data_IF_127819147733
#
_entry.id   IF_127819147733
#
_cell.length_a   1.000
_cell.length_b   1.000
_cell.length_c   1.000
_cell.angle_alpha   90.00
_cell.angle_beta   90.00
_cell.angle_gamma   90.00
#
_symmetry.space_group_name_H-M   'P 1'
#
loop_
_entity.id
_entity.type
_entity.pdbx_description
1 polymer ?
#
# COMPACT_ATOMS: atom_id res chain seq x y z
N UNK A 1 -67.26 -13.44 4.11
CA UNK A 1 -67.42 -12.16 3.66
C UNK A 1 -66.98 -11.25 3.07
N UNK A 2 -66.85 -11.19 1.24
CA UNK A 2 -66.29 -10.12 0.76
C UNK A 2 -66.38 -8.38 1.29
N UNK A 3 -65.64 -7.75 1.20
CA UNK A 3 -66.18 -5.67 1.45
C UNK A 3 -64.18 -5.54 1.51
N UNK A 4 -63.59 -5.08 0.23
CA UNK A 4 -64.17 -4.12 -0.72
C UNK A 4 -62.70 -2.71 0.26
N UNK A 5 -61.60 -2.83 0.09
CA UNK A 5 -60.74 -1.85 0.40
C UNK A 5 -60.84 -0.84 -0.94
N UNK A 6 -61.07 -0.05 -1.24
CA UNK A 6 -60.91 0.84 -2.41
C UNK A 6 -59.41 1.19 -3.08
N UNK A 7 -58.90 0.86 -3.98
CA UNK A 7 -57.82 0.73 -5.22
C UNK A 7 -57.77 2.74 -5.28
N UNK A 8 -57.18 3.39 -4.47
CA UNK A 8 -56.57 4.57 -4.84
C UNK A 8 -55.12 5.05 -5.46
N UNK A 9 -55.18 4.95 -7.14
CA UNK A 9 -54.38 5.38 -7.61
C UNK A 9 -53.27 5.27 -7.90
N UNK A 10 -52.97 4.70 -9.21
CA UNK A 10 -51.22 4.29 -9.68
C UNK A 10 -51.12 5.96 -9.67
N UNK A 11 -49.70 6.26 -9.12
CA UNK A 11 -49.15 6.79 -9.83
C UNK A 11 -47.29 5.92 -9.96
N UNK A 12 -46.84 5.63 -11.53
CA UNK A 12 -46.03 5.62 -12.33
C UNK A 12 -44.82 6.83 -12.30
N UNK A 13 -44.41 6.98 -11.46
CA UNK A 13 -42.94 7.37 -12.58
C UNK A 13 -41.60 6.93 -11.38
N UNK A 14 -40.73 6.17 -11.87
CA UNK A 14 -40.18 6.43 -12.96
C UNK A 14 -38.44 6.49 -12.78
N UNK A 15 -38.22 5.71 -12.08
CA UNK A 15 -36.36 5.83 -12.57
C UNK A 15 -35.76 4.40 -11.63
N UNK A 16 -35.85 3.30 -12.28
CA UNK A 16 -34.77 2.90 -12.98
C UNK A 16 -33.47 2.42 -12.10
N UNK A 17 -33.08 1.32 -11.71
CA UNK A 17 -32.05 0.68 -11.93
C UNK A 17 -30.79 1.09 -10.86
N UNK A 18 -30.69 0.27 -9.38
CA UNK A 18 -29.90 0.48 -8.42
C UNK A 18 -29.08 -1.06 -9.09
N UNK A 19 -27.95 -0.37 -10.35
CA UNK A 19 -27.20 -0.81 -10.82
C UNK A 19 -26.10 -0.20 -11.97
N UNK A 20 -24.78 0.05 -11.13
CA UNK A 20 -23.86 0.81 -12.27
C UNK A 20 -22.38 1.76 -11.13
N UNK A 21 -21.72 0.58 -10.58
CA UNK A 21 -20.57 0.55 -11.09
C UNK A 21 -20.06 2.34 -10.91
N UNK A 22 -18.94 1.93 -9.80
CA UNK A 22 -17.40 2.53 -9.19
C UNK A 22 -17.35 3.85 -10.12
N UNK A 23 -17.06 4.95 -9.14
CA UNK A 23 -16.57 6.39 -9.19
C UNK A 23 -15.51 6.33 -8.53
N UNK A 24 -14.12 5.63 -8.74
CA UNK A 24 -12.99 5.95 -8.18
C UNK A 24 -12.67 7.10 -7.47
N UNK A 25 -12.87 7.05 -6.02
CA UNK A 25 -12.09 7.92 -5.47
C UNK A 25 -10.82 7.22 -5.42
N UNK A 26 -10.21 7.85 -6.36
CA UNK A 26 -8.62 7.66 -6.65
C UNK A 26 -8.21 9.61 -7.14
N UNK A 27 -8.29 10.11 -5.87
CA UNK A 27 -8.04 11.48 -6.03
C UNK A 27 -6.70 12.41 -4.92
N UNK A 28 -5.92 12.00 -4.83
CA UNK A 28 -4.75 12.95 -4.28
C UNK A 28 -4.99 13.80 -3.00
N UNK A 29 -4.28 12.92 -2.41
CA UNK A 29 -3.68 13.34 -0.79
C UNK A 29 -2.28 13.21 -1.47
N UNK A 30 -1.49 13.62 -2.99
CA UNK A 30 -0.87 13.17 -3.43
C UNK A 30 0.68 14.01 -2.98
N UNK A 31 0.62 15.20 -2.49
CA UNK A 31 2.43 15.91 -2.23
C UNK A 31 2.42 15.74 -0.85
N UNK A 32 1.80 15.67 0.18
CA UNK A 32 2.27 15.34 1.45
C UNK A 32 2.77 13.72 1.25
N UNK A 33 2.00 13.07 1.01
CA UNK A 33 1.96 11.50 1.30
C UNK A 33 3.18 11.08 0.77
N UNK A 34 3.35 11.10 -0.78
CA UNK A 34 4.58 11.01 -1.84
C UNK A 34 5.79 11.28 -1.26
N UNK A 35 6.24 12.43 -0.69
CA UNK A 35 7.58 12.92 -0.48
C UNK A 35 7.93 12.37 1.20
N UNK A 36 7.07 12.06 1.84
CA UNK A 36 6.80 11.55 3.21
C UNK A 36 7.74 9.45 3.24
N UNK A 37 6.73 9.54 1.86
CA UNK A 37 7.16 7.98 1.41
C UNK A 37 8.54 7.81 1.05
N UNK A 38 8.95 8.99 0.09
CA UNK A 38 10.37 8.85 -0.18
C UNK A 38 11.29 9.40 0.80
N UNK A 39 10.98 9.97 1.93
CA UNK A 39 11.87 9.71 2.82
C UNK A 39 12.13 8.77 4.13
N UNK A 40 10.67 8.23 4.11
CA UNK A 40 10.85 6.80 4.52
C UNK A 40 11.36 5.52 3.96
N UNK A 41 11.61 5.61 2.40
CA UNK A 41 12.14 4.65 1.67
C UNK A 41 13.72 5.02 2.02
N UNK A 42 14.31 6.17 1.82
CA UNK A 42 15.82 6.67 1.77
C UNK A 42 16.48 6.18 3.14
N UNK A 43 15.09 6.19 4.23
CA UNK A 43 16.14 6.18 5.99
C UNK A 43 15.67 4.51 5.95
N UNK A 44 14.95 3.69 5.24
CA UNK A 44 14.69 2.04 5.12
C UNK A 44 16.21 1.71 4.45
N UNK A 45 16.43 2.34 3.64
CA UNK A 45 17.41 1.66 2.72
C UNK A 45 18.87 2.22 3.27
N UNK A 46 19.17 3.09 4.02
CA UNK A 46 19.99 3.73 4.83
C UNK A 46 20.29 2.55 5.78
N UNK A 47 19.11 2.24 6.71
CA UNK A 47 19.12 1.40 7.99
C UNK A 47 19.42 0.01 7.28
N UNK A 48 18.78 -0.46 6.67
CA UNK A 48 19.02 -1.74 5.72
C UNK A 48 20.89 -1.64 5.38
N UNK A 49 21.41 -1.03 5.04
CA UNK A 49 22.50 -0.59 4.96
C UNK A 49 23.86 -0.69 5.94
N UNK A 50 23.18 -0.24 6.94
CA UNK A 50 24.14 -0.71 8.28
C UNK A 50 23.93 -1.15 9.06
N UNK A 51 22.58 -2.50 8.58
CA UNK A 51 22.15 -3.66 9.24
C UNK A 51 23.20 -4.59 8.10
N UNK A 52 23.32 -4.43 7.60
CA UNK A 52 24.23 -5.40 6.94
C UNK A 52 26.02 -5.45 6.86
N UNK A 53 26.33 -4.11 7.07
CA UNK A 53 27.70 -4.07 7.09
C UNK A 53 28.18 -4.26 8.38
N UNK A 54 26.72 -3.96 9.56
CA UNK A 54 26.79 -4.55 10.64
C UNK A 54 27.10 -5.67 11.04
N UNK A 55 26.10 -6.58 10.11
CA UNK A 55 25.99 -8.32 9.91
C UNK A 55 27.71 -8.47 9.53
N UNK A 56 28.32 -8.18 8.26
CA UNK A 56 29.69 -8.50 8.04
C UNK A 56 30.63 -8.74 8.96
N UNK A 57 30.39 -7.72 9.49
CA UNK A 57 31.47 -7.35 10.87
C UNK A 57 31.52 -8.31 11.88
N UNK A 58 30.14 -8.85 12.22
CA UNK A 58 30.29 -9.73 13.01
C UNK A 58 30.17 -11.02 12.50
N UNK A 59 29.65 -11.11 11.12
CA UNK A 59 30.50 -12.71 10.92
C UNK A 59 31.91 -12.84 10.84
N UNK A 60 32.56 -11.60 10.47
CA UNK A 60 33.73 -12.30 10.47
C UNK A 60 34.47 -12.22 11.71
N UNK A 61 33.93 -12.24 13.10
CA UNK A 61 34.15 -11.97 14.71
C UNK A 61 33.49 -13.43 15.11
N UNK A 62 32.62 -14.28 14.12
CA UNK A 62 31.66 -15.17 14.40
C UNK A 62 30.16 -15.24 15.17
N UNK A 63 30.32 -14.06 15.27
CA UNK A 63 29.01 -13.60 16.24
C UNK A 63 27.43 -13.58 15.14
N UNK A 64 27.84 -13.88 14.29
CA UNK A 64 26.80 -13.89 13.55
C UNK A 64 26.44 -14.94 12.31
N UNK A 65 25.54 -15.60 11.52
CA UNK A 65 25.90 -16.80 10.53
C UNK A 65 25.96 -16.06 9.75
N UNK A 66 26.57 -16.71 8.50
CA UNK A 66 26.33 -16.23 6.97
C UNK A 66 24.81 -15.85 6.49
N UNK A 67 23.80 -16.85 6.83
CA UNK A 67 22.53 -16.83 6.68
C UNK A 67 22.28 -15.52 7.27
N UNK A 68 22.24 -15.38 8.63
CA UNK A 68 21.67 -14.01 8.81
C UNK A 68 22.49 -12.72 8.33
N UNK A 69 23.43 -12.91 7.08
CA UNK A 69 23.81 -11.49 6.96
C UNK A 69 23.40 -12.14 5.42
N UNK A 70 23.22 -12.68 4.85
CA UNK A 70 22.14 -12.72 3.36
C UNK A 70 20.68 -12.93 3.66
N UNK A 71 19.86 -12.82 4.63
CA UNK A 71 18.73 -11.95 4.72
C UNK A 71 19.16 -10.64 4.84
N UNK A 72 20.22 -10.06 5.30
CA UNK A 72 19.90 -8.58 5.55
C UNK A 72 20.37 -8.21 3.80
N UNK A 73 21.33 -8.95 3.48
CA UNK A 73 21.08 -8.63 1.90
C UNK A 73 20.14 -8.38 1.31
N UNK A 74 18.95 -9.58 1.48
CA UNK A 74 17.93 -9.60 1.04
C UNK A 74 16.93 -8.38 1.20
N UNK A 75 17.10 -7.89 2.21
CA UNK A 75 15.95 -7.27 3.01
C UNK A 75 16.69 -5.85 2.48
N UNK A 76 18.13 -5.24 1.74
CA UNK A 76 18.60 -4.30 1.64
C UNK A 76 18.11 -4.57 -0.19
N UNK A 77 17.81 -5.49 -0.27
CA UNK A 77 17.17 -5.46 -2.39
C UNK A 77 15.73 -5.31 -2.75
N UNK A 78 15.28 -5.41 -1.29
CA UNK A 78 13.70 -4.80 -1.01
C UNK A 78 13.98 -3.25 -1.20
N UNK A 79 14.22 -3.00 -0.09
CA UNK A 79 14.52 -1.22 0.49
C UNK A 79 14.96 -0.71 -1.16
N UNK A 80 15.82 -1.14 -1.79
CA UNK A 80 16.44 -0.69 -3.04
C UNK A 80 15.43 -0.66 -4.13
N UNK A 81 14.50 -1.63 -3.93
CA UNK A 81 13.58 -1.79 -4.84
C UNK A 81 11.87 -0.63 -4.38
N UNK A 82 12.01 -0.82 -3.39
CA UNK A 82 11.20 0.30 -2.77
C UNK A 82 11.20 2.00 -3.03
N UNK A 83 12.41 1.83 -3.22
CA UNK A 83 13.22 3.33 -3.29
C UNK A 83 12.96 3.51 -4.36
N UNK A 84 12.82 2.52 -5.23
CA UNK A 84 13.26 2.90 -6.57
C UNK A 84 11.32 3.10 -7.41
N UNK A 85 10.96 2.43 -6.75
CA UNK A 85 9.18 2.87 -7.37
C UNK A 85 8.98 3.69 -6.86
N UNK A 86 9.66 4.50 -5.32
CA UNK A 86 8.89 5.85 -5.15
C UNK A 86 9.28 6.95 -5.32
N UNK A 87 11.19 6.62 -6.20
CA UNK A 87 10.84 7.69 -7.42
C UNK A 87 10.69 8.07 -8.26
N UNK A 88 10.15 7.10 -9.03
CA UNK A 88 9.45 6.65 -10.20
C UNK A 88 8.35 7.03 -10.30
N UNK A 89 7.50 7.45 -8.94
CA UNK A 89 6.33 7.36 -8.99
C UNK A 89 6.01 9.11 -8.51
N UNK A 90 7.32 10.14 -8.10
CA UNK A 90 7.60 10.98 -7.95
C UNK A 90 7.41 12.27 -9.47
#
# INVERSE_FOLDING_TARGET
MLGEFPAGSLESAGNRDHTGEMEKETAVIHDSTLEHALDVAKANHKEAIRLVEGAKAAHATGDVSADRVQQLEDLLGVAEEDLRRVIKEQ
#
